data_IF_705192818617
#
_entry.id   IF_705192818617
#
_cell.length_a   1.000
_cell.length_b   1.000
_cell.length_c   1.000
_cell.angle_alpha   90.00
_cell.angle_beta   90.00
_cell.angle_gamma   90.00
#
_symmetry.space_group_name_H-M   'P 1'
#
loop_
_entity.id
_entity.type
_entity.pdbx_description
1 polymer ?
#
# COMPACT_ATOMS: atom_id res chain seq x y z
N UNK A 1 -12.78 1.33 2.61
CA UNK A 1 -11.76 1.29 3.72
C UNK A 1 -9.97 1.50 3.20
N UNK A 2 -9.71 2.44 3.44
CA UNK A 2 -8.11 2.70 2.87
C UNK A 2 -7.09 2.45 4.27
N UNK A 3 -6.01 1.83 4.15
CA UNK A 3 -5.01 1.95 5.12
C UNK A 3 -4.93 2.48 6.16
N UNK A 4 -5.09 3.83 6.00
CA UNK A 4 -5.14 4.96 7.07
C UNK A 4 -6.48 4.91 8.42
N UNK A 5 -7.16 4.70 7.49
CA UNK A 5 -8.67 4.22 8.22
C UNK A 5 -8.79 3.13 9.54
N UNK A 6 -8.21 2.28 8.18
CA UNK A 6 -7.84 0.85 9.19
C UNK A 6 -7.12 0.97 10.03
N UNK A 7 -6.04 1.94 10.12
CA UNK A 7 -5.30 1.79 11.31
C UNK A 7 -5.70 2.17 12.45
N UNK A 8 -7.04 3.22 12.00
CA UNK A 8 -7.75 3.42 13.64
C UNK A 8 -8.00 3.03 14.27
N UNK A 9 -8.08 1.78 13.62
CA UNK A 9 -9.04 0.39 14.68
C UNK A 9 -8.05 -0.40 15.63
N UNK A 10 -7.03 -0.17 14.74
CA UNK A 10 -5.91 -0.90 16.26
C UNK A 10 -5.24 -0.39 17.15
N UNK A 11 -4.64 -0.48 17.59
CA UNK A 11 -3.73 0.44 19.40
C UNK A 11 -3.03 1.13 18.98
N UNK A 12 -2.45 2.43 19.19
CA UNK A 12 -1.60 3.34 19.19
C UNK A 12 -0.19 2.67 18.88
N UNK A 13 -0.02 1.59 19.51
CA UNK A 13 1.25 0.99 19.80
C UNK A 13 1.47 -0.19 18.30
N UNK A 14 0.43 -0.56 17.70
CA UNK A 14 0.31 -1.47 17.20
C UNK A 14 0.74 -1.03 15.40
N UNK A 15 -0.57 0.34 15.43
CA UNK A 15 -0.17 1.49 14.61
C UNK A 15 1.26 2.21 14.69
N UNK A 16 1.82 2.30 15.54
CA UNK A 16 2.91 3.04 14.95
C UNK A 16 4.17 1.99 14.50
N UNK A 17 4.05 0.88 15.07
CA UNK A 17 4.74 -0.64 14.63
C UNK A 17 4.69 -0.74 13.09
N UNK A 18 3.57 -0.58 12.58
CA UNK A 18 3.06 -1.19 11.57
C UNK A 18 3.49 0.16 10.29
N UNK A 19 3.38 1.40 10.78
CA UNK A 19 3.87 2.74 10.20
C UNK A 19 5.02 2.85 9.97
N UNK A 20 6.07 2.13 10.93
CA UNK A 20 7.49 2.12 10.89
C UNK A 20 7.69 1.47 9.77
N UNK A 21 7.15 -0.06 9.99
CA UNK A 21 7.77 -1.09 9.25
C UNK A 21 7.84 -0.88 7.69
N UNK A 22 6.64 -0.36 7.09
CA UNK A 22 6.10 -0.26 6.05
C UNK A 22 6.42 1.32 5.24
N UNK A 23 7.26 2.22 5.99
CA UNK A 23 7.66 3.66 6.07
C UNK A 23 6.17 4.23 5.13
N UNK A 24 5.42 4.04 6.19
CA UNK A 24 3.85 5.11 5.71
C UNK A 24 3.60 6.32 6.18
N UNK A 25 4.99 6.63 6.86
CA UNK A 25 4.83 7.96 7.68
C UNK A 25 4.30 8.80 6.32
N UNK A 26 3.92 9.98 7.37
CA UNK A 26 3.13 11.26 6.67
C UNK A 26 4.22 12.13 6.07
N UNK A 27 5.03 12.46 6.80
CA UNK A 27 6.19 13.15 6.37
C UNK A 27 7.26 11.71 5.56
N UNK A 28 7.43 11.94 3.89
CA UNK A 28 8.33 10.96 3.41
C UNK A 28 9.62 12.09 3.94
N UNK A 29 10.13 13.15 4.10
CA UNK A 29 11.00 13.67 4.08
C UNK A 29 11.98 13.57 5.08
N UNK A 30 11.68 12.62 6.48
CA UNK A 30 12.19 12.39 7.52
C UNK A 30 12.74 10.95 7.22
N UNK A 31 13.81 11.12 7.71
CA UNK A 31 14.76 9.69 7.88
C UNK A 31 14.10 8.75 8.68
N UNK A 32 14.27 7.58 8.47
CA UNK A 32 13.56 6.36 8.59
C UNK A 32 13.82 5.86 10.05
N UNK A 33 13.37 5.56 11.23
CA UNK A 33 14.22 5.94 12.79
C UNK A 33 14.40 4.49 12.72
N UNK A 34 15.73 4.32 13.79
CA UNK A 34 15.96 2.87 14.22
C UNK A 34 15.10 2.01 14.85
N UNK A 35 15.40 0.91 14.92
CA UNK A 35 14.66 0.02 15.58
C UNK A 35 14.67 -0.18 17.41
N UNK A 36 15.93 0.56 17.16
CA UNK A 36 16.30 1.00 18.84
C UNK A 36 15.31 2.22 19.39
N UNK A 37 15.28 3.53 18.37
CA UNK A 37 14.07 4.45 18.97
C UNK A 37 12.64 4.07 18.39
N UNK A 38 11.96 2.81 17.85
CA UNK A 38 11.18 2.69 18.34
C UNK A 38 10.72 1.95 19.22
N UNK A 39 11.31 1.05 19.75
CA UNK A 39 11.34 0.06 20.55
C UNK A 39 11.01 1.51 21.92
N UNK A 40 11.71 2.25 21.97
CA UNK A 40 11.86 2.85 23.00
C UNK A 40 10.42 4.22 23.27
N UNK A 41 10.00 4.10 21.63
CA UNK A 41 8.89 4.90 21.78
C UNK A 41 7.60 3.94 21.94
N UNK A 42 7.81 2.63 21.94
CA UNK A 42 6.72 2.11 22.01
C UNK A 42 7.04 1.49 23.51
N UNK A 43 8.06 1.65 24.24
CA UNK A 43 8.56 1.19 25.73
C UNK A 43 8.62 -0.16 25.71
N UNK A 44 9.26 -0.72 25.02
CA UNK A 44 9.64 -2.39 24.98
C UNK A 44 11.10 -2.40 25.26
N UNK A 45 11.43 -4.20 25.64
CA UNK A 45 12.72 -4.51 25.32
C UNK A 45 13.18 -4.61 24.21
N UNK A 46 11.81 -5.55 23.50
CA UNK A 46 12.22 -6.14 21.53
C UNK A 46 10.40 -6.62 21.42
N UNK A 47 11.14 -6.41 20.03
CA UNK A 47 9.92 -6.29 19.20
C UNK A 47 9.26 -7.58 19.35
N UNK A 48 9.59 -9.17 19.57
CA UNK A 48 8.82 -10.04 19.59
C UNK A 48 7.06 -9.79 19.58
N UNK A 49 6.93 -9.43 20.54
CA UNK A 49 5.26 -8.99 20.89
C UNK A 49 4.35 -8.86 19.15
N UNK A 50 5.12 -7.69 18.76
CA UNK A 50 5.24 -7.23 17.29
C UNK A 50 5.40 -8.04 15.94
N UNK A 51 6.19 -8.92 16.22
CA UNK A 51 6.42 -9.81 15.18
C UNK A 51 5.76 -11.06 15.47
N UNK A 52 5.18 -11.58 16.27
CA UNK A 52 4.20 -12.44 16.84
C UNK A 52 2.56 -12.21 16.37
N UNK A 53 2.45 -10.82 16.53
CA UNK A 53 1.36 -10.08 15.98
C UNK A 53 0.96 -10.17 14.48
N UNK A 54 2.05 -9.93 13.36
CA UNK A 54 2.62 -10.22 12.38
C UNK A 54 1.38 -11.29 11.42
N UNK A 55 1.50 -12.26 12.66
CA UNK A 55 1.00 -14.11 12.07
C UNK A 55 -0.73 -13.77 12.26
N UNK A 56 -1.11 -12.65 12.92
CA UNK A 56 -2.48 -12.48 12.89
C UNK A 56 -3.93 -12.07 12.17
N UNK A 57 -4.68 -12.36 11.58
CA UNK A 57 -5.55 -11.89 10.61
C UNK A 57 -5.35 -10.39 10.61
N UNK A 58 -5.79 -9.48 12.00
CA UNK A 58 -5.67 -8.83 11.83
C UNK A 58 -4.31 -8.06 10.99
N UNK A 59 -3.15 -8.20 11.23
CA UNK A 59 -2.20 -7.88 10.34
C UNK A 59 -1.88 -7.82 9.12
N UNK A 60 -2.58 -9.41 8.78
CA UNK A 60 -2.77 -9.56 7.32
C UNK A 60 -3.95 -9.03 6.73
N UNK A 61 -4.53 -8.05 7.46
CA UNK A 61 -6.00 -7.16 6.71
C UNK A 61 -5.21 -6.22 6.28
N UNK A 62 -4.50 -5.68 7.44
CA UNK A 62 -3.69 -4.38 6.93
C UNK A 62 -2.51 -4.25 5.86
N UNK A 63 -1.81 -5.38 6.20
CA UNK A 63 -0.76 -5.58 5.31
C UNK A 63 -1.52 -5.71 3.64
N UNK A 64 -2.84 -6.42 3.59
CA UNK A 64 -3.16 -6.32 2.17
C UNK A 64 -3.97 -4.97 1.63
N UNK A 65 -4.38 -4.39 2.45
CA UNK A 65 -4.66 -2.78 2.27
C UNK A 65 -3.81 -1.95 1.63
N UNK A 66 -2.19 -2.19 2.58
CA UNK A 66 -1.44 -1.78 2.27
C UNK A 66 -0.79 -1.40 0.96
N UNK A 67 -0.69 -3.15 0.76
CA UNK A 67 -0.12 -3.90 -0.94
C UNK A 67 -1.05 -3.76 -2.01
N UNK A 68 -2.27 -3.55 -1.68
CA UNK A 68 -3.18 -2.71 -2.30
C UNK A 68 -3.07 -1.33 -2.96
N UNK A 69 -2.52 -0.38 -2.14
CA UNK A 69 -2.60 0.87 -1.99
C UNK A 69 -1.35 1.18 -2.78
N UNK A 70 -0.34 0.31 -3.02
CA UNK A 70 1.37 -0.20 -4.01
C UNK A 70 0.66 -0.51 -5.41
N UNK A 71 -0.51 -1.24 -5.50
CA UNK A 71 -0.34 -1.82 -6.89
C UNK A 71 -0.77 -0.91 -8.03
N UNK A 72 -1.65 0.52 -7.35
CA UNK A 72 -1.77 0.94 -8.96
C UNK A 72 0.30 1.61 -9.42
N UNK A 73 1.30 1.63 -8.58
CA UNK A 73 2.33 1.80 -9.37
C UNK A 73 3.14 0.45 -9.78
N UNK A 74 2.71 -0.23 -9.07
CA UNK A 74 3.03 -1.82 -9.32
C UNK A 74 2.66 -2.21 -10.87
N UNK A 75 1.53 -1.82 -10.81
CA UNK A 75 0.54 -1.81 -12.07
C UNK A 75 1.19 -0.81 -13.39
N UNK A 76 2.00 -0.16 -13.09
CA UNK A 76 2.12 1.33 -14.30
C UNK A 76 3.66 0.06 -14.63
N UNK A 77 4.87 -0.05 -13.59
CA UNK A 77 6.15 -0.75 -13.83
C UNK A 77 5.31 -2.09 -14.40
N UNK A 78 4.46 -3.38 -14.36
CA UNK A 78 4.59 -4.32 -14.85
C UNK A 78 3.61 -3.57 -16.25
N UNK A 79 2.98 -2.96 -16.54
CA UNK A 79 2.28 -2.82 -17.43
C UNK A 79 3.50 -2.14 -18.69
N UNK A 80 4.07 -1.42 -18.08
CA UNK A 80 5.48 -0.60 -19.26
C UNK A 80 6.48 -1.87 -19.23
N UNK A 81 7.17 -2.59 -18.72
CA UNK A 81 7.93 -3.79 -19.02
C UNK A 81 7.22 -4.92 -19.49
N UNK A 82 6.46 -5.32 -19.43
CA UNK A 82 5.52 -6.14 -20.92
C UNK A 82 5.35 -5.63 -22.21
N UNK A 83 4.53 -4.45 -21.90
CA UNK A 83 4.42 -3.13 -23.29
C UNK A 83 5.54 -3.71 -24.20
N UNK A 84 7.54 -2.72 -23.58
CA UNK A 84 8.58 -2.96 -24.35
C UNK A 84 8.57 -4.12 -24.71
N UNK A 85 8.43 -5.56 -24.02
CA UNK A 85 8.78 -6.56 -24.53
C UNK A 85 7.62 -6.99 -25.94
N UNK A 86 6.49 -6.88 -25.85
CA UNK A 86 5.51 -7.20 -26.88
C UNK A 86 5.84 -6.30 -27.78
N UNK A 87 6.58 -5.37 -27.49
CA UNK A 87 6.60 -4.33 -29.18
C UNK A 87 7.95 -4.85 -30.05
N UNK A 88 8.94 -5.25 -29.03
CA UNK A 88 10.17 -6.02 -29.92
C UNK A 88 9.82 -6.56 -31.21
N UNK A 89 10.86 -6.64 -32.13
CA UNK A 89 10.48 -7.18 -33.62
C UNK A 89 10.29 -8.70 -33.09
N UNK A 90 10.85 -8.92 -32.26
CA UNK A 90 11.08 -10.67 -32.09
C UNK A 90 10.38 -11.14 -30.45
N UNK A 91 9.26 -10.51 -30.16
CA UNK A 91 8.61 -10.67 -29.42
C UNK A 91 7.83 -11.62 -29.35
N UNK A 92 7.71 -12.40 -27.85
CA UNK A 92 7.08 -13.71 -27.93
C UNK A 92 5.93 -13.68 -27.49
N UNK A 93 4.74 -14.81 -28.55
CA UNK A 93 3.13 -14.55 -28.10
C UNK A 93 2.86 -14.20 -26.64
N UNK A 94 3.50 -14.92 -25.56
CA UNK A 94 3.21 -14.85 -24.01
C UNK A 94 3.38 -13.76 -23.62
N UNK A 95 4.25 -12.60 -24.10
CA UNK A 95 4.39 -11.13 -23.71
C UNK A 95 3.18 -10.44 -24.20
N UNK A 96 2.73 -10.66 -25.99
CA UNK A 96 1.67 -10.22 -26.34
C UNK A 96 0.61 -10.40 -25.70
N UNK A 97 0.15 -11.69 -25.16
CA UNK A 97 -1.07 -12.17 -24.93
C UNK A 97 -1.15 -11.50 -23.03
N UNK A 98 0.10 -11.39 -22.23
CA UNK A 98 0.08 -11.05 -20.88
C UNK A 98 -0.61 -9.52 -21.56
N UNK A 99 0.56 -8.50 -22.35
CA UNK A 99 -0.15 -7.34 -22.20
C UNK A 99 -1.64 -7.30 -22.75
N UNK A 100 -2.27 -7.84 -23.20
CA UNK A 100 -3.77 -7.93 -23.69
C UNK A 100 -4.49 -8.32 -22.28
N UNK A 101 -4.07 -9.19 -21.70
CA UNK A 101 -4.65 -9.20 -20.53
C UNK A 101 -4.68 -8.28 -19.17
N UNK A 102 -3.22 -7.59 -19.06
CA UNK A 102 -3.13 -6.22 -18.89
C UNK A 102 -4.76 -5.44 -18.81
N UNK A 103 -4.62 -4.89 -20.51
CA UNK A 103 -5.64 -4.14 -20.77
C UNK A 103 -6.89 -4.73 -20.24
N UNK A 104 -7.30 -5.73 -20.17
CA UNK A 104 -8.50 -6.21 -19.95
C UNK A 104 -8.82 -6.04 -18.18
N UNK A 105 -7.76 -6.29 -17.54
CA UNK A 105 -7.88 -6.01 -15.86
C UNK A 105 -8.13 -4.63 -15.56
N UNK A 106 -7.25 -3.25 -16.36
CA UNK A 106 -7.16 -2.49 -16.57
C UNK A 106 -8.98 -1.76 -16.66
N UNK A 107 -9.57 -2.44 -17.54
CA UNK A 107 -10.93 -1.45 -18.18
C UNK A 107 -11.71 -2.66 -17.38
N UNK A 108 -11.87 -3.58 -16.43
CA UNK A 108 -12.42 -3.53 -15.51
C UNK A 108 -12.17 -3.45 -14.25
N UNK A 109 -11.04 -2.59 -13.69
CA UNK A 109 -10.88 -1.66 -12.57
C UNK A 109 -11.54 -0.27 -12.87
N UNK A 110 -11.35 0.11 -14.14
CA UNK A 110 -12.26 1.69 -14.48
C UNK A 110 -13.64 1.17 -14.83
N UNK A 111 -14.48 0.19 -14.91
CA UNK A 111 -15.32 0.08 -14.76
C UNK A 111 -15.97 -0.32 -12.99
N UNK A 112 -15.38 -0.52 -12.36
CA UNK A 112 -15.43 -0.52 -11.16
C UNK A 112 -15.51 0.43 -10.22
N UNK A 113 -14.60 1.58 -10.95
CA UNK A 113 -13.60 2.81 -10.15
C UNK A 113 -15.16 4.25 -11.05
N UNK A 114 -15.33 3.49 -12.24
CA UNK A 114 -16.64 4.31 -12.39
C UNK A 114 -18.23 4.38 -11.64
N UNK A 115 -18.41 3.58 -10.77
CA UNK A 115 -19.42 3.23 -9.69
C UNK A 115 -19.29 3.49 -8.47
N UNK A 116 -18.23 4.55 -8.12
CA UNK A 116 -17.53 4.61 -7.25
C UNK A 116 -18.11 6.05 -7.23
N UNK A 117 -18.90 6.56 -6.29
CA UNK A 117 -19.89 8.24 -6.76
C UNK A 117 -18.34 8.78 -5.79
N UNK A 118 -17.76 9.92 -5.88
CA UNK A 118 -17.28 10.81 -5.38
C UNK A 118 -17.76 11.34 -4.23
N UNK A 119 -16.80 10.99 -3.17
CA UNK A 119 -16.87 11.39 -1.46
C UNK A 119 -16.84 12.46 -1.25
N UNK A 120 -18.01 13.68 -0.92
CA UNK A 120 -17.95 14.26 -0.28
C UNK A 120 -17.04 14.75 0.40
N UNK A 121 -16.20 14.79 0.72
CA UNK A 121 -15.05 15.07 1.86
C UNK A 121 -13.58 15.79 2.18
N UNK A 122 -14.56 17.24 2.00
CA UNK A 122 -14.29 18.54 2.58
C UNK A 122 -13.64 18.50 4.00
N UNK A 123 -12.42 17.90 4.32
CA UNK A 123 -12.73 18.30 6.18
C UNK A 123 -10.64 18.23 6.03
N UNK A 124 -10.15 19.10 5.23
CA UNK A 124 -8.41 19.62 5.77
C UNK A 124 -8.49 20.80 5.55
N UNK A 125 -9.36 21.66 6.42
CA UNK A 125 -9.41 23.38 6.46
C UNK A 125 -9.45 23.47 7.58
N UNK A 126 -9.61 22.09 9.11
CA UNK A 126 -9.63 23.05 10.05
C UNK A 126 -8.45 22.63 11.18
N UNK A 127 -7.43 22.86 10.17
CA UNK A 127 -5.78 23.41 11.02
C UNK A 127 -4.82 24.70 10.25
N UNK A 128 -6.01 25.67 11.07
CA UNK A 128 -5.27 27.03 11.22
C UNK A 128 -4.81 27.38 12.74
N UNK A 129 -4.04 27.93 12.78
CA UNK A 129 -3.75 28.25 14.66
C UNK A 129 -2.71 27.54 15.18
#
# INVERSE_FOLDING_TARGET
MNIYEALKEVSWKKRLYFTWKHDISYNQTKEKETAEEIMDKLQVKSMNEYIKWERTPQYLQLLSLYLESKFANDLEVVYTNTAERAKEEDADEKSIKLLLQIQKEIRSFNKAASNVKPSDSNSFDDLEL
#
